data_IF_808618419176
#
_entry.id   IF_808618419176
#
_cell.length_a   1.000
_cell.length_b   1.000
_cell.length_c   1.000
_cell.angle_alpha   90.00
_cell.angle_beta   90.00
_cell.angle_gamma   90.00
#
_symmetry.space_group_name_H-M   'P 1'
#
loop_
_entity.id
_entity.type
_entity.pdbx_description
1 polymer ?
#
# COMPACT_ATOMS: atom_id res chain seq x y z
N UNK A 1 5.13 -19.08 -21.39
CA UNK A 1 3.91 -19.92 -22.09
C UNK A 1 2.88 -19.27 -21.51
N UNK A 2 1.82 -18.66 -22.63
CA UNK A 2 0.69 -17.99 -21.75
C UNK A 2 -0.15 -19.44 -20.75
N UNK A 3 -0.20 -20.16 -21.41
CA UNK A 3 -0.66 -21.35 -20.24
C UNK A 3 -0.48 -21.31 -18.97
N UNK A 4 1.01 -21.00 -18.96
CA UNK A 4 1.78 -20.70 -17.12
C UNK A 4 1.07 -20.24 -16.67
N UNK A 5 0.83 -18.63 -17.46
CA UNK A 5 0.33 -17.47 -16.49
C UNK A 5 -0.98 -18.23 -15.70
N UNK A 6 -2.24 -18.70 -16.87
CA UNK A 6 -3.31 -18.76 -16.14
C UNK A 6 -3.23 -20.35 -15.64
N UNK A 7 -2.05 -20.81 -15.32
CA UNK A 7 -2.02 -21.62 -14.02
C UNK A 7 -2.11 -21.33 -12.29
N UNK A 8 -1.89 -19.91 -12.53
CA UNK A 8 -1.47 -19.40 -11.21
C UNK A 8 -2.62 -17.90 -11.54
N UNK A 9 -2.92 -17.09 -12.13
CA UNK A 9 -4.07 -15.89 -11.96
C UNK A 9 -4.81 -16.08 -13.45
N UNK A 10 -6.08 -16.13 -13.12
CA UNK A 10 -7.05 -15.59 -13.40
C UNK A 10 -6.86 -14.51 -14.74
N UNK A 11 -6.68 -13.77 -14.45
CA UNK A 11 -5.75 -12.26 -15.08
C UNK A 11 -4.92 -11.42 -14.40
N UNK A 12 -4.94 -10.58 -15.11
CA UNK A 12 -3.94 -9.51 -14.73
C UNK A 12 -4.64 -8.44 -13.42
N UNK A 13 -5.69 -8.53 -12.64
CA UNK A 13 -5.64 -8.26 -11.94
C UNK A 13 -5.91 -9.01 -10.57
N UNK A 14 -5.79 -10.25 -11.03
CA UNK A 14 -5.74 -11.41 -9.85
C UNK A 14 -4.11 -11.51 -9.47
N UNK A 15 -3.33 -11.42 -10.48
CA UNK A 15 -1.43 -10.96 -10.57
C UNK A 15 -1.31 -9.73 -9.45
N UNK A 16 -2.21 -8.76 -9.94
CA UNK A 16 -1.56 -7.05 -8.97
C UNK A 16 -2.16 -7.30 -7.45
N UNK A 17 -3.62 -8.10 -7.30
CA UNK A 17 -4.26 -8.62 -6.02
C UNK A 17 -3.15 -9.53 -5.46
N UNK A 18 -2.11 -10.24 -5.67
CA UNK A 18 -1.48 -11.17 -5.21
C UNK A 18 0.00 -10.04 -5.28
N UNK A 19 0.23 -9.29 -6.03
CA UNK A 19 1.60 -8.68 -5.79
C UNK A 19 1.51 -7.91 -4.60
N UNK A 20 0.28 -7.34 -4.49
CA UNK A 20 0.06 -6.31 -3.61
C UNK A 20 0.30 -6.68 -1.91
N UNK A 21 -0.25 -7.80 -1.90
CA UNK A 21 -0.49 -9.06 -0.94
C UNK A 21 1.44 -9.40 -0.69
N UNK A 22 2.03 -9.88 -1.58
CA UNK A 22 3.68 -9.85 -1.05
C UNK A 22 4.00 -9.07 -0.97
N UNK A 23 3.68 -7.67 -1.13
CA UNK A 23 4.15 -6.62 -0.56
C UNK A 23 3.95 -6.17 1.02
N UNK A 24 2.37 -6.23 0.92
CA UNK A 24 1.66 -6.54 2.70
C UNK A 24 2.50 -7.59 3.38
N UNK A 25 3.05 -8.06 2.96
CA UNK A 25 3.76 -9.86 3.82
C UNK A 25 5.19 -8.96 4.38
N UNK A 26 6.10 -8.33 3.29
CA UNK A 26 7.18 -8.18 3.19
C UNK A 26 7.17 -6.50 4.37
N UNK A 27 6.30 -5.98 4.15
CA UNK A 27 6.34 -4.61 5.77
C UNK A 27 6.04 -5.09 6.23
N UNK A 28 5.78 -6.57 6.45
CA UNK A 28 5.29 -6.97 7.86
C UNK A 28 3.82 -6.58 8.49
N UNK A 29 2.77 -6.49 7.68
CA UNK A 29 1.37 -5.80 8.05
C UNK A 29 1.15 -6.65 9.16
N UNK A 30 0.93 -7.93 8.94
CA UNK A 30 -0.02 -8.90 9.92
C UNK A 30 0.46 -8.91 10.89
N UNK A 31 2.15 -8.60 11.12
CA UNK A 31 3.13 -8.46 12.68
C UNK A 31 2.93 -7.60 13.24
N UNK A 32 1.85 -6.96 13.59
CA UNK A 32 1.63 -5.84 14.40
C UNK A 32 2.04 -5.43 15.78
N UNK A 33 2.87 -4.40 16.25
CA UNK A 33 3.68 -4.10 17.26
C UNK A 33 2.49 -4.67 18.25
N UNK A 34 3.04 -5.28 19.51
CA UNK A 34 2.02 -5.72 20.50
C UNK A 34 1.69 -4.57 21.31
N UNK A 35 1.90 -3.17 20.99
CA UNK A 35 1.00 -2.13 21.49
C UNK A 35 0.49 -1.36 20.32
N UNK A 36 -0.39 -1.48 19.38
CA UNK A 36 -0.61 -0.65 18.55
C UNK A 36 -0.84 0.94 19.31
N UNK A 37 -0.22 1.68 18.70
CA UNK A 37 -0.45 3.06 19.04
C UNK A 37 0.02 3.66 17.67
N UNK A 38 -0.24 5.53 17.67
CA UNK A 38 0.06 5.90 16.57
C UNK A 38 1.80 5.63 15.55
N UNK A 39 2.64 4.78 16.53
CA UNK A 39 4.03 4.84 15.99
C UNK A 39 3.92 3.45 15.04
N UNK A 40 2.61 3.11 15.22
CA UNK A 40 2.53 1.91 14.25
C UNK A 40 2.17 2.07 12.98
N UNK A 41 2.02 2.73 12.49
CA UNK A 41 1.40 3.66 11.42
C UNK A 41 2.81 4.04 10.74
N UNK A 42 3.85 4.69 12.27
CA UNK A 42 5.18 5.39 11.12
C UNK A 42 5.64 4.45 10.54
N UNK A 43 5.39 2.96 11.46
CA UNK A 43 6.90 1.82 11.27
C UNK A 43 6.11 1.58 9.84
N UNK A 44 4.88 0.96 9.71
CA UNK A 44 4.62 0.45 8.73
C UNK A 44 4.77 1.05 7.29
N UNK A 45 4.48 2.61 6.98
CA UNK A 45 5.30 3.61 6.38
C UNK A 45 6.68 3.69 6.16
N UNK A 46 7.86 3.70 6.99
CA UNK A 46 9.22 3.47 7.18
C UNK A 46 9.67 2.21 5.95
N UNK A 47 8.55 1.02 6.49
CA UNK A 47 8.89 -0.30 5.70
C UNK A 47 8.69 -0.38 4.45
N UNK A 48 7.49 0.47 4.01
CA UNK A 48 6.76 0.39 2.93
C UNK A 48 7.97 1.85 1.93
N UNK A 49 8.31 2.25 2.70
CA UNK A 49 9.34 3.47 2.33
C UNK A 49 10.25 2.38 1.55
N UNK A 50 10.96 1.85 2.78
CA UNK A 50 11.93 0.66 2.14
C UNK A 50 11.71 0.24 1.24
N UNK A 51 10.89 -0.83 1.31
CA UNK A 51 10.52 -1.56 -0.06
C UNK A 51 10.66 -0.81 -1.65
N UNK A 52 10.17 0.11 -1.38
CA UNK A 52 9.70 1.50 -2.36
C UNK A 52 11.34 1.60 -2.98
N UNK A 53 12.41 1.86 -1.86
CA UNK A 53 13.30 2.85 -1.89
C UNK A 53 14.48 1.42 -2.55
N UNK A 54 14.53 0.41 -1.83
CA UNK A 54 15.15 -0.63 -2.14
C UNK A 54 14.93 -1.42 -3.68
N UNK A 55 13.60 -1.03 -4.01
CA UNK A 55 13.55 -2.03 -5.72
C UNK A 55 13.18 -0.27 -6.25
N UNK A 56 13.74 1.06 -6.32
CA UNK A 56 13.31 2.03 -6.85
C UNK A 56 13.59 1.91 -8.32
N UNK A 57 14.78 1.06 -8.74
CA UNK A 57 14.67 0.89 -10.24
C UNK A 57 13.94 0.24 -11.00
N UNK A 58 13.30 -0.93 -10.17
CA UNK A 58 12.26 -1.68 -10.85
C UNK A 58 10.72 -1.08 -10.66
N UNK A 59 10.52 0.04 -9.77
CA UNK A 59 9.49 0.88 -9.53
C UNK A 59 8.68 1.77 -10.64
N UNK A 60 10.72 2.48 -11.25
CA UNK A 60 10.56 3.35 -12.40
C UNK A 60 10.53 2.49 -13.94
N UNK A 61 10.71 1.52 -14.00
CA UNK A 61 10.54 0.86 -15.19
C UNK A 61 9.33 0.52 -15.09
N UNK A 62 8.31 -0.27 -14.02
CA UNK A 62 7.09 -0.13 -13.98
C UNK A 62 6.54 0.78 -14.39
N UNK A 63 6.71 2.13 -13.56
CA UNK A 63 6.29 3.48 -14.17
C UNK A 63 6.37 4.11 -15.30
N UNK A 64 7.39 3.90 -16.21
CA UNK A 64 7.95 4.57 -17.11
C UNK A 64 6.37 3.82 -18.34
N UNK A 65 5.62 2.64 -18.17
CA UNK A 65 4.79 2.68 -19.08
C UNK A 65 3.56 2.45 -18.46
N UNK A 66 3.17 2.84 -17.04
CA UNK A 66 1.82 2.63 -16.21
C UNK A 66 2.22 4.41 -15.40
N UNK A 67 1.25 5.15 -15.37
CA UNK A 67 0.65 6.53 -14.82
C UNK A 67 0.29 5.79 -13.52
N UNK A 68 0.72 6.17 -12.46
CA UNK A 68 0.08 6.19 -11.15
C UNK A 68 -1.39 6.53 -11.14
N UNK A 69 -1.37 7.70 -12.11
CA UNK A 69 -2.73 8.10 -11.41
C UNK A 69 -4.00 7.21 -12.56
N UNK A 70 -3.08 6.37 -13.19
CA UNK A 70 -3.54 5.34 -13.82
C UNK A 70 -4.00 3.83 -13.63
N UNK A 71 -4.41 3.17 -13.85
CA UNK A 71 -5.40 1.51 -13.31
C UNK A 71 -4.29 0.80 -12.54
N UNK A 72 -2.98 0.72 -12.67
CA UNK A 72 -1.90 0.25 -11.52
C UNK A 72 -1.96 0.73 -10.20
N UNK A 73 -1.48 2.38 -10.47
CA UNK A 73 -1.56 2.59 -8.99
C UNK A 73 -2.87 3.07 -8.30
N UNK A 74 -4.21 2.91 -9.14
CA UNK A 74 -5.10 3.29 -8.60
C UNK A 74 -5.62 1.83 -7.50
N UNK A 75 -5.62 0.64 -8.85
CA UNK A 75 -5.30 -0.53 -7.81
C UNK A 75 -4.39 -1.17 -6.75
N UNK A 76 -3.41 0.28 -6.66
CA UNK A 76 -2.20 -0.48 -5.15
C UNK A 76 -3.11 0.82 -4.13
N UNK A 77 -3.46 1.85 -4.32
CA UNK A 77 -4.14 2.72 -3.51
C UNK A 77 -5.14 2.34 -3.07
N UNK A 78 -6.02 1.86 -3.57
CA UNK A 78 -7.44 1.07 -3.24
C UNK A 78 -6.71 -0.10 -1.92
N UNK A 79 -6.23 -1.02 -2.49
CA UNK A 79 -5.95 -2.47 -1.72
C UNK A 79 -5.14 -1.48 -0.40
N UNK A 80 -4.47 -0.31 -0.21
CA UNK A 80 -3.23 0.17 0.83
C UNK A 80 -4.67 0.64 1.74
N UNK A 81 -5.50 1.21 0.79
CA UNK A 81 -6.78 2.26 2.35
C UNK A 81 -7.40 0.98 2.62
N UNK A 82 -7.73 -0.25 2.09
CA UNK A 82 -8.32 -1.36 2.32
C UNK A 82 -7.81 -2.05 3.93
N UNK A 83 -6.23 -2.27 3.81
CA UNK A 83 -5.60 -2.74 4.20
C UNK A 83 -5.64 -2.29 5.44
N UNK A 84 -5.42 -0.58 5.70
CA UNK A 84 -5.26 0.47 6.46
C UNK A 84 -6.29 -0.05 7.27
N UNK A 85 -7.91 0.37 6.74
CA UNK A 85 -9.07 0.43 7.36
C UNK A 85 -8.63 -0.79 8.18
N UNK A 86 -8.55 -2.12 7.79
CA UNK A 86 -8.71 -3.70 8.95
C UNK A 86 -7.53 -3.46 9.90
N UNK A 87 -6.29 -2.84 9.35
CA UNK A 87 -5.67 -2.80 10.73
C UNK A 87 -6.05 -1.99 11.51
N UNK A 88 -6.59 -0.57 11.16
CA UNK A 88 -6.60 0.16 11.94
C UNK A 88 -8.32 -0.20 13.26
N UNK A 89 -9.10 -0.86 12.04
CA UNK A 89 -10.42 -1.41 12.81
C UNK A 89 -10.01 -2.14 14.03
N UNK A 90 -9.07 -3.37 13.40
CA UNK A 90 -8.75 -4.46 14.28
C UNK A 90 -8.01 -4.04 15.75
N UNK A 91 -7.25 -3.25 15.59
CA UNK A 91 -5.82 -2.61 16.39
C UNK A 91 -6.21 -1.39 17.18
N UNK A 92 -6.93 -0.68 17.07
CA UNK A 92 -7.07 0.47 17.08
C UNK A 92 -8.98 1.05 18.04
N UNK A 93 -8.16 0.95 19.62
CA UNK A 93 -9.79 1.48 20.56
C UNK A 93 -9.57 3.01 20.34
N UNK A 94 -10.76 3.28 18.84
CA UNK A 94 -10.78 4.46 18.95
C UNK A 94 -12.57 4.87 19.60
N UNK A 95 -12.85 4.45 20.73
CA UNK A 95 -13.61 4.75 21.91
C UNK A 95 -13.36 6.39 22.19
N UNK A 96 -12.03 6.30 22.35
CA UNK A 96 -11.13 7.95 23.19
C UNK A 96 -11.27 8.60 22.07
N UNK A 97 -11.32 8.91 20.82
CA UNK A 97 -10.80 9.78 19.63
C UNK A 97 -12.35 10.49 19.59
N UNK A 98 -13.58 9.40 19.65
CA UNK A 98 -14.94 10.48 19.29
C UNK A 98 -15.03 10.55 17.59
N UNK A 99 -13.99 10.15 16.89
CA UNK A 99 -14.61 10.04 15.48
C UNK A 99 -14.43 8.58 15.13
N UNK A 100 -15.04 8.42 14.24
CA UNK A 100 -15.26 6.91 13.43
C UNK A 100 -13.81 6.33 12.42
N UNK A 101 -13.59 5.38 12.85
CA UNK A 101 -11.96 4.35 12.98
C UNK A 101 -11.89 4.94 11.48
N UNK A 102 -12.83 4.49 10.24
CA UNK A 102 -12.38 4.54 9.03
C UNK A 102 -12.27 6.05 8.48
N UNK A 103 -12.88 7.31 9.01
CA UNK A 103 -12.43 8.17 8.70
C UNK A 103 -11.16 8.81 9.00
N UNK A 104 -10.53 8.01 10.78
CA UNK A 104 -9.00 8.00 10.65
C UNK A 104 -7.98 7.63 9.88
N UNK A 105 -8.28 5.99 9.22
CA UNK A 105 -7.57 5.07 8.84
C UNK A 105 -7.40 5.96 7.24
N UNK A 106 -8.54 6.28 6.68
CA UNK A 106 -8.41 7.32 5.61
C UNK A 106 -7.56 8.58 5.55
N UNK A 107 -7.90 9.33 6.32
CA UNK A 107 -6.70 10.72 6.44
C UNK A 107 -5.40 10.22 6.39
N UNK A 108 -5.27 8.98 7.06
CA UNK A 108 -3.65 8.76 7.73
C UNK A 108 -3.42 7.95 6.17
N UNK A 109 -3.89 7.31 5.48
CA UNK A 109 -3.46 6.62 4.01
C UNK A 109 -4.00 7.70 3.18
N UNK A 110 -4.34 8.47 2.74
CA UNK A 110 -4.70 9.51 2.08
C UNK A 110 -3.08 10.61 2.61
N UNK A 111 -2.52 10.46 3.39
CA UNK A 111 -1.18 11.29 3.82
C UNK A 111 0.21 10.45 3.53
N UNK A 112 -0.12 9.56 3.64
CA UNK A 112 0.97 8.09 3.16
C UNK A 112 1.23 8.33 1.73
N UNK A 113 -0.08 8.03 1.33
CA UNK A 113 -0.15 8.16 -0.50
C UNK A 113 0.65 9.45 -1.14
N UNK A 114 0.07 10.45 -0.55
CA UNK A 114 0.75 11.76 -0.86
C UNK A 114 2.16 11.91 -0.85
N UNK A 115 2.83 11.51 0.75
CA UNK A 115 4.34 11.31 0.17
C UNK A 115 4.75 10.63 -0.68
N UNK A 116 4.24 9.33 -0.26
CA UNK A 116 4.97 8.23 -1.61
C UNK A 116 4.60 8.46 -2.99
N UNK A 117 3.68 9.58 -3.58
CA UNK A 117 3.67 10.16 -4.43
C UNK A 117 4.78 11.10 -4.70
N UNK A 118 5.25 12.10 -3.77
CA UNK A 118 5.45 12.85 -3.65
C UNK A 118 7.46 12.43 -3.93
N UNK A 119 7.68 11.71 -3.29
CA UNK A 119 9.10 10.62 -3.14
C UNK A 119 9.31 10.22 -4.21
N UNK A 120 8.04 9.40 -4.44
CA UNK A 120 8.77 8.10 -6.29
C UNK A 120 7.93 8.56 -7.39
N UNK A 121 7.25 9.69 -7.24
CA UNK A 121 6.12 9.45 -8.22
C UNK A 121 5.85 11.21 -9.55
N UNK A 122 6.46 11.87 -8.38
CA UNK A 122 6.69 13.77 -8.89
C UNK A 122 7.83 13.79 -10.19
N UNK A 123 8.44 12.69 -10.44
CA UNK A 123 9.10 12.56 -12.09
C UNK A 123 8.57 12.45 -12.98
N UNK A 124 7.37 11.91 -13.11
CA UNK A 124 6.24 11.57 -14.58
C UNK A 124 6.20 12.64 -15.22
N UNK A 125 5.86 14.00 -14.68
CA UNK A 125 5.39 15.26 -14.99
C UNK A 125 6.54 15.85 -15.64
N UNK A 126 6.52 15.17 -17.14
CA UNK A 126 7.23 15.85 -18.47
C UNK A 126 6.90 15.78 -19.54
#
# INVERSE_FOLDING_TARGET
PRATFYNYFDDKYDLLNYCWYVIAQEIQVDQAPEAVSNKSLIIYFDRLYDVFKSHAQLLNNILQYNDFSGQLGNSFINYFKNKMQEIFTTSIDYSKLGLPVELVADHCSETVILVLKWIFLKHQVA
#
